data_IF_708268417863
#
_entry.id   IF_708268417863
#
_cell.length_a   1.000
_cell.length_b   1.000
_cell.length_c   1.000
_cell.angle_alpha   90.00
_cell.angle_beta   90.00
_cell.angle_gamma   90.00
#
_symmetry.space_group_name_H-M   'P 1'
#
loop_
_entity.id
_entity.type
_entity.pdbx_description
1 polymer ?
#
# COMPACT_ATOMS: atom_id res chain seq x y z
N UNK A 1 10.97 -6.36 -12.26
CA UNK A 1 9.66 -5.81 -12.85
C UNK A 1 8.95 -5.61 -11.18
N UNK A 2 8.31 -4.13 -10.99
CA UNK A 2 6.87 -4.10 -10.07
C UNK A 2 5.78 -4.41 -10.35
N UNK A 3 5.27 -5.54 -10.13
CA UNK A 3 4.25 -5.83 -10.20
C UNK A 3 2.75 -5.47 -8.91
N UNK A 4 1.87 -4.91 -9.79
CA UNK A 4 0.71 -4.39 -8.97
C UNK A 4 -0.37 -5.61 -9.50
N UNK A 5 -1.18 -6.25 -8.70
CA UNK A 5 -1.82 -7.42 -8.75
C UNK A 5 -3.12 -7.03 -7.84
N UNK A 6 -4.18 -7.72 -8.07
CA UNK A 6 -5.79 -6.96 -7.43
C UNK A 6 -5.65 -7.45 -5.93
N UNK A 7 -5.05 -6.65 -5.54
CA UNK A 7 -4.97 -6.88 -3.89
C UNK A 7 -4.16 -5.20 -3.47
N UNK A 8 -3.69 -4.63 -4.15
CA UNK A 8 -3.09 -3.30 -4.00
C UNK A 8 -2.10 -3.28 -3.51
N UNK A 9 -1.40 -4.24 -3.42
CA UNK A 9 0.30 -4.49 -2.81
C UNK A 9 1.36 -3.96 -3.78
N UNK A 10 2.46 -3.42 -3.84
CA UNK A 10 3.67 -3.08 -4.23
C UNK A 10 4.60 -4.18 -3.65
N UNK A 11 5.08 -5.21 -4.90
CA UNK A 11 6.22 -6.07 -4.09
C UNK A 11 6.94 -6.66 -5.17
N UNK A 12 7.96 -7.17 -4.53
CA UNK A 12 9.87 -7.04 -5.74
C UNK A 12 9.68 -8.45 -5.63
N UNK A 13 9.95 -9.03 -6.70
CA UNK A 13 9.98 -10.31 -6.56
C UNK A 13 8.88 -11.94 -6.37
N UNK A 14 8.73 -12.35 -5.35
CA UNK A 14 8.22 -13.03 -5.17
C UNK A 14 6.85 -12.63 -4.59
N UNK A 15 6.29 -12.18 -5.61
CA UNK A 15 4.68 -11.32 -5.41
C UNK A 15 2.81 -12.73 -5.38
N UNK A 16 2.28 -12.23 -4.41
CA UNK A 16 1.27 -12.71 -4.71
C UNK A 16 -0.15 -11.81 -5.30
N UNK A 17 -1.46 -13.05 -5.35
CA UNK A 17 -2.69 -12.72 -5.75
C UNK A 17 -3.61 -12.17 -4.55
N UNK A 18 -3.09 -12.78 -3.54
CA UNK A 18 -4.03 -12.92 -2.54
C UNK A 18 -4.95 -12.02 -1.73
N UNK A 19 -5.95 -12.03 -2.31
CA UNK A 19 -6.79 -11.14 -1.94
C UNK A 19 -7.46 -11.30 -0.18
N UNK A 20 -7.06 -11.73 0.97
CA UNK A 20 -7.32 -12.31 2.22
C UNK A 20 -6.43 -11.37 2.92
N UNK A 21 -6.43 -10.37 3.80
CA UNK A 21 -5.28 -9.94 4.58
C UNK A 21 -5.07 -10.25 5.59
N UNK A 22 -4.30 -10.33 6.00
CA UNK A 22 -3.36 -11.19 7.12
C UNK A 22 -2.40 -10.39 7.88
N UNK A 23 -2.07 -10.53 9.12
CA UNK A 23 -0.83 -10.29 9.98
C UNK A 23 0.20 -10.34 9.64
N UNK A 24 0.92 -9.36 8.89
CA UNK A 24 2.23 -9.62 8.35
C UNK A 24 3.21 -10.18 9.63
N UNK A 25 4.44 -10.95 9.27
CA UNK A 25 4.94 -11.25 7.70
C UNK A 25 3.88 -12.41 7.10
N UNK A 26 3.41 -11.91 6.25
CA UNK A 26 2.58 -12.84 5.13
C UNK A 26 3.40 -13.88 4.23
N UNK A 27 2.76 -14.91 4.66
CA UNK A 27 3.48 -16.38 3.64
C UNK A 27 3.70 -15.88 2.43
N UNK A 28 2.60 -15.57 2.32
CA UNK A 28 1.85 -15.34 0.47
C UNK A 28 2.95 -14.39 -0.37
N UNK A 29 3.60 -13.71 0.16
CA UNK A 29 4.79 -12.61 -0.49
C UNK A 29 6.05 -12.79 0.41
N UNK A 30 6.98 -13.97 -0.63
CA UNK A 30 8.12 -13.93 -1.05
C UNK A 30 9.24 -12.75 -0.55
N UNK A 31 8.87 -11.87 -1.32
CA UNK A 31 10.16 -10.81 -1.41
C UNK A 31 10.08 -9.32 -0.44
N UNK A 32 10.39 -8.40 -0.47
CA UNK A 32 10.01 -6.91 0.07
C UNK A 32 8.76 -6.35 -0.41
N UNK A 33 7.80 -6.24 0.43
CA UNK A 33 6.70 -6.02 -0.19
C UNK A 33 6.15 -4.59 0.72
N UNK A 34 5.23 -3.50 -0.19
CA UNK A 34 4.63 -2.56 0.80
C UNK A 34 3.00 -2.82 0.98
N UNK A 35 2.38 -2.69 1.75
CA UNK A 35 1.18 -2.99 1.92
C UNK A 35 0.49 -1.93 2.28
N UNK A 36 -0.01 -1.08 1.26
CA UNK A 36 -0.76 0.21 1.50
C UNK A 36 -2.17 0.18 1.75
N UNK A 37 -3.25 -0.37 1.14
CA UNK A 37 -4.25 -1.36 1.22
C UNK A 37 -4.45 -2.16 1.47
N UNK A 38 -4.04 -3.44 2.04
CA UNK A 38 -4.06 -4.35 1.40
C UNK A 38 -5.31 -5.23 1.58
N UNK A 39 -6.02 -5.64 0.48
CA UNK A 39 -7.37 -6.23 0.86
C UNK A 39 -8.09 -6.45 -0.78
N UNK A 40 -9.27 -7.11 -0.84
CA UNK A 40 -9.76 -7.41 -2.38
C UNK A 40 -10.43 -5.86 -2.70
N UNK A 41 -9.80 -4.83 -3.22
CA UNK A 41 -9.79 -3.82 -3.95
C UNK A 41 -9.87 -4.36 -5.78
N UNK A 42 -10.64 -3.29 -6.21
CA UNK A 42 -11.02 -3.32 -8.15
C UNK A 42 -11.66 -2.35 -8.38
N UNK A 43 -10.86 -1.66 -9.64
CA UNK A 43 -11.46 -0.92 -10.67
C UNK A 43 -13.10 -1.23 -10.98
N UNK A 44 -14.23 -0.60 -10.68
CA UNK A 44 -15.15 -0.75 -11.59
C UNK A 44 -15.23 -0.30 -12.85
N UNK A 45 -15.59 -0.96 -14.18
CA UNK A 45 -15.64 -0.67 -15.14
C UNK A 45 -16.58 0.16 -15.28
N UNK A 46 -16.46 1.03 -16.34
CA UNK A 46 -17.32 2.53 -16.88
C UNK A 46 -16.79 3.80 -15.62
N UNK A 47 -16.36 3.53 -14.67
CA UNK A 47 -15.55 4.84 -13.63
C UNK A 47 -14.54 5.12 -13.78
N UNK A 48 -14.35 6.46 -13.26
CA UNK A 48 -13.28 7.22 -13.59
C UNK A 48 -11.89 6.61 -12.33
N UNK A 49 -12.02 5.36 -11.74
CA UNK A 49 -11.18 4.73 -10.59
C UNK A 49 -9.75 4.27 -11.48
N UNK A 50 -8.86 4.72 -10.99
CA UNK A 50 -7.44 4.67 -11.73
C UNK A 50 -6.48 3.87 -10.68
N UNK A 51 -5.85 3.20 -11.10
CA UNK A 51 -4.53 3.00 -10.86
C UNK A 51 -3.50 3.80 -11.48
N UNK A 52 -2.32 4.55 -11.10
CA UNK A 52 -1.21 5.89 -11.57
C UNK A 52 -0.32 5.62 -11.22
N UNK A 53 0.88 5.51 -12.25
CA UNK A 53 2.57 5.50 -11.22
C UNK A 53 2.87 6.99 -12.56
N UNK A 54 3.82 7.53 -11.27
CA UNK A 54 4.82 8.62 -12.44
C UNK A 54 5.93 9.41 -11.43
N UNK A 55 7.32 9.13 -12.22
CA UNK A 55 8.14 9.64 -11.73
C UNK A 55 8.41 11.58 -11.82
N UNK A 56 8.58 11.99 -11.08
CA UNK A 56 8.97 13.25 -10.51
C UNK A 56 10.20 13.71 -10.84
N UNK A 57 10.89 15.16 -11.15
CA UNK A 57 12.11 15.75 -11.05
C UNK A 57 13.13 14.82 -11.61
N UNK A 58 14.59 15.31 -11.36
CA UNK A 58 15.31 14.58 -11.95
C UNK A 58 16.51 13.78 -11.30
N UNK A 59 17.23 13.05 -11.52
CA UNK A 59 18.02 12.47 -10.56
C UNK A 59 19.50 13.27 -10.40
N UNK A 60 19.88 13.08 -8.70
CA UNK A 60 19.36 12.30 -7.88
C UNK A 60 18.36 12.58 -7.27
N UNK A 61 17.22 13.22 -7.22
CA UNK A 61 16.36 13.18 -6.63
C UNK A 61 14.85 12.93 -6.98
N UNK A 62 14.80 11.67 -7.65
CA UNK A 62 13.70 11.37 -8.93
C UNK A 62 12.52 10.79 -7.31
N UNK A 63 11.73 11.20 -7.54
CA UNK A 63 10.11 10.77 -6.57
C UNK A 63 9.37 10.10 -7.35
N UNK A 64 9.58 8.82 -7.07
CA UNK A 64 8.19 7.83 -7.57
C UNK A 64 6.72 7.57 -6.85
N UNK A 65 5.49 7.98 -7.39
CA UNK A 65 4.57 7.90 -7.02
C UNK A 65 3.41 6.92 -7.53
N UNK A 66 3.22 5.81 -6.88
CA UNK A 66 1.64 5.06 -7.07
C UNK A 66 0.47 5.93 -6.35
N UNK A 67 -0.57 5.59 -7.31
CA UNK A 67 -1.65 6.19 -6.35
C UNK A 67 -2.88 5.69 -6.96
N UNK A 68 -3.84 4.83 -6.19
CA UNK A 68 -5.03 3.99 -6.30
C UNK A 68 -5.43 4.93 -6.15
N UNK A 69 -7.22 5.05 -7.44
CA UNK A 69 -8.26 5.43 -6.45
C UNK A 69 -9.40 3.85 -7.22
N UNK A 70 -9.51 3.33 -6.34
CA UNK A 70 -10.56 2.01 -6.39
C UNK A 70 -11.58 1.49 -5.57
N UNK A 71 -12.19 0.71 -5.47
CA UNK A 71 -12.70 -0.30 -4.53
C UNK A 71 -13.08 -1.16 -4.09
N UNK A 72 -13.85 -1.88 -3.12
CA UNK A 72 -13.60 -3.15 -2.44
C UNK A 72 -14.57 -3.93 -3.44
N UNK A 73 -14.15 -5.20 -3.78
CA UNK A 73 -14.90 -6.22 -4.40
C UNK A 73 -16.22 -6.33 -3.71
N UNK A 74 -17.11 -5.99 -4.65
CA UNK A 74 -18.78 -6.51 -4.07
C UNK A 74 -19.18 -5.11 -3.71
N UNK A 75 -18.47 -4.11 -3.70
CA UNK A 75 -18.91 -2.85 -2.80
C UNK A 75 -18.60 -1.44 -3.47
N UNK A 76 -19.20 -1.44 -4.65
CA UNK A 76 -18.61 -0.56 -5.84
C UNK A 76 -18.57 1.32 -5.26
N UNK A 77 -19.11 1.50 -3.68
CA UNK A 77 -19.74 2.67 -3.57
C UNK A 77 -18.43 2.57 -1.88
N UNK A 78 -17.76 1.96 -1.97
CA UNK A 78 -16.42 1.81 -0.89
C UNK A 78 -15.41 2.46 -1.57
N UNK A 79 -14.86 3.55 -1.62
CA UNK A 79 -13.91 3.68 -2.27
C UNK A 79 -12.47 4.27 -1.52
N UNK A 80 -11.34 4.15 -2.39
CA UNK A 80 -10.63 4.36 -1.27
C UNK A 80 -9.28 4.59 -2.57
N UNK A 81 -8.79 5.94 -1.78
CA UNK A 81 -7.97 6.88 -2.83
C UNK A 81 -6.81 7.23 -1.56
N UNK A 82 -5.89 6.41 -1.99
CA UNK A 82 -4.40 6.75 -1.32
C UNK A 82 -3.15 6.56 -1.99
N UNK A 83 -1.98 7.26 -1.71
CA UNK A 83 -0.37 6.94 -2.67
C UNK A 83 0.51 6.25 -1.89
N UNK A 84 1.58 5.75 -2.89
CA UNK A 84 2.59 5.64 -1.55
C UNK A 84 3.84 5.67 -2.81
N UNK A 85 4.59 6.95 -2.19
CA UNK A 85 6.02 7.48 -2.38
C UNK A 85 6.85 6.78 -2.20
N UNK A 86 8.00 6.70 -3.30
CA UNK A 86 9.41 6.07 -2.43
C UNK A 86 10.09 7.37 -3.70
N UNK A 87 11.25 7.97 -2.56
CA UNK A 87 12.39 9.08 -2.74
C UNK A 87 13.98 8.73 -2.97
N UNK A 88 14.07 8.60 -4.46
CA UNK A 88 15.40 7.90 -4.56
C UNK A 88 16.47 8.53 -3.78
N UNK A 89 16.55 9.52 -3.03
CA UNK A 89 17.62 10.41 -2.12
C UNK A 89 17.06 10.12 -0.79
N UNK A 90 16.58 9.20 -0.47
CA UNK A 90 16.22 8.51 0.91
C UNK A 90 15.61 7.60 0.92
N UNK A 91 16.47 6.99 0.44
CA UNK A 91 16.54 5.05 0.40
C UNK A 91 15.78 4.35 1.55
N UNK A 92 15.15 3.60 1.43
CA UNK A 92 14.29 3.12 2.69
C UNK A 92 12.92 4.20 3.77
N UNK A 93 12.63 5.03 3.06
CA UNK A 93 11.69 6.06 3.26
C UNK A 93 10.73 5.26 2.43
N UNK A 94 9.60 4.91 3.27
CA UNK A 94 8.32 5.02 2.48
C UNK A 94 7.30 5.65 2.82
N UNK A 95 6.56 6.65 2.34
CA UNK A 95 5.69 7.32 2.45
C UNK A 95 3.80 6.73 1.80
N UNK A 96 3.01 6.70 2.78
CA UNK A 96 1.85 6.38 2.16
C UNK A 96 0.65 8.28 2.45
N UNK A 97 -0.04 7.88 1.74
CA UNK A 97 -1.01 9.56 2.17
C UNK A 97 -2.46 8.80 1.70
N UNK A 98 -3.25 8.97 2.48
CA UNK A 98 -4.92 8.11 2.39
C UNK A 98 -5.51 9.42 2.36
N UNK A 99 -6.24 9.76 1.14
CA UNK A 99 -7.32 10.26 0.79
C UNK A 99 -9.02 10.62 0.97
N UNK A 100 -8.85 9.37 0.98
CA UNK A 100 -9.93 8.37 1.10
C UNK A 100 -10.15 7.00 1.48
N UNK A 101 -10.94 6.33 2.83
CA UNK A 101 -11.20 5.13 2.87
C UNK A 101 -12.07 4.96 3.61
N UNK A 102 -13.62 4.32 2.90
CA UNK A 102 -14.74 3.66 2.64
C UNK A 102 -14.88 3.33 4.53
N UNK A 103 -14.10 2.34 4.92
CA UNK A 103 -14.53 1.61 5.92
C UNK A 103 -13.66 1.86 6.95
N UNK A 104 -12.53 3.02 7.24
CA UNK A 104 -11.78 3.25 7.95
C UNK A 104 -10.55 2.70 8.21
N UNK A 105 -10.02 1.40 7.79
CA UNK A 105 -8.82 0.45 7.82
C UNK A 105 -9.84 -0.86 8.35
N UNK A 106 -11.32 -0.96 8.01
CA UNK A 106 -11.49 -2.70 8.77
C UNK A 106 -11.41 -2.88 7.59
N UNK A 107 -10.92 -5.06 7.97
CA UNK A 107 -10.72 -5.46 6.68
C UNK A 107 -9.11 -5.20 6.23
N UNK A 108 -9.01 -4.82 6.58
CA UNK A 108 -7.36 -4.11 5.43
C UNK A 108 -6.08 -4.38 6.85
N UNK A 109 -5.05 -5.10 5.64
CA UNK A 109 -3.30 -4.93 6.35
C UNK A 109 -3.10 -3.65 5.80
N UNK A 110 -2.14 -2.84 6.66
CA UNK A 110 -0.89 -1.38 5.91
C UNK A 110 -0.18 -1.75 7.19
N UNK A 111 1.14 -1.71 6.09
CA UNK A 111 2.37 -2.08 6.64
C UNK A 111 3.39 -2.48 5.42
N UNK A 112 4.66 -2.89 6.13
CA UNK A 112 5.58 -3.31 4.89
C UNK A 112 6.24 -4.87 5.60
N UNK A 113 7.32 -5.47 4.65
CA UNK A 113 7.37 -7.08 4.72
C UNK A 113 8.74 -6.98 4.40
N UNK A 114 10.15 -7.24 4.45
CA UNK A 114 11.09 -7.72 3.91
C UNK A 114 11.06 -8.92 2.94
N UNK A 115 10.23 -9.83 3.42
CA UNK A 115 10.08 -11.34 2.91
C UNK A 115 8.71 -12.14 3.75
N UNK A 116 8.50 -13.33 3.09
CA UNK A 116 7.35 -14.06 4.41
C UNK A 116 8.02 -14.83 5.50
N UNK A 117 9.12 -14.33 6.11
CA UNK A 117 9.42 -14.62 7.54
C UNK A 117 10.71 -13.79 8.15
N UNK A 118 10.03 -12.33 7.26
CA UNK A 118 11.26 -10.96 7.27
C UNK A 118 10.81 -10.15 8.26
N UNK A 119 11.68 -9.40 8.40
CA UNK A 119 11.12 -8.23 9.50
C UNK A 119 9.86 -7.63 9.08
N UNK A 120 9.06 -6.76 9.65
CA UNK A 120 7.88 -6.10 9.56
C UNK A 120 7.90 -4.69 9.92
N UNK A 121 6.88 -4.19 9.49
CA UNK A 121 6.41 -3.18 10.62
C UNK A 121 4.79 -3.08 10.23
N UNK A 122 4.40 -3.10 10.78
CA UNK A 122 2.53 -3.37 10.64
C UNK A 122 1.89 -2.02 11.38
N UNK A 123 1.21 -1.09 10.32
CA UNK A 123 0.68 0.07 11.03
C UNK A 123 -0.68 -0.54 11.55
N UNK A 124 -1.25 -1.38 11.11
CA UNK A 124 -3.17 -1.62 11.19
C UNK A 124 -3.03 -3.10 10.82
N UNK A 125 -3.98 -4.22 11.08
CA UNK A 125 -4.61 -4.94 10.61
C UNK A 125 -6.24 -4.99 10.86
N UNK A 126 -6.94 -5.40 10.67
CA UNK A 126 -8.55 -5.22 10.71
C UNK A 126 -9.17 -4.06 11.82
N UNK A 127 -8.65 -3.09 11.28
CA UNK A 127 -9.24 -1.79 12.64
C UNK A 127 -9.33 -0.72 12.07
N UNK A 128 -11.03 -0.83 12.39
CA UNK A 128 -11.77 0.16 11.95
C UNK A 128 -11.32 1.51 12.31
N UNK A 129 -11.47 2.74 12.25
CA UNK A 129 -11.16 4.11 12.01
C UNK A 129 -9.71 4.58 12.20
N UNK A 130 -8.73 3.36 12.01
CA UNK A 130 -7.00 3.17 12.02
C UNK A 130 -7.01 4.44 10.88
N UNK A 131 -7.78 4.67 9.52
CA UNK A 131 -7.35 5.07 8.60
C UNK A 131 -8.50 6.53 8.47
N UNK A 132 -8.10 7.65 8.47
CA UNK A 132 -8.75 8.52 8.01
C UNK A 132 -7.95 9.58 7.16
N UNK A 133 -9.25 10.47 6.90
CA UNK A 133 -8.64 11.52 5.26
C UNK A 133 -7.73 12.11 6.04
N UNK A 134 -6.69 12.68 4.68
CA UNK A 134 -5.15 13.16 5.25
C UNK A 134 -4.15 12.04 6.35
N UNK A 135 -4.52 11.27 6.64
CA UNK A 135 -3.75 10.41 6.92
C UNK A 135 -2.10 10.44 6.71
N UNK A 136 -1.16 10.65 7.29
CA UNK A 136 0.47 10.20 6.01
C UNK A 136 1.03 9.52 7.17
N UNK A 137 1.17 8.26 6.84
CA UNK A 137 1.99 7.00 7.24
C UNK A 137 3.71 7.51 6.85
N UNK A 138 4.44 7.71 7.44
CA UNK A 138 6.30 7.38 7.06
C UNK A 138 6.66 5.79 7.67
N UNK A 139 7.16 5.40 7.01
CA UNK A 139 8.11 4.00 6.97
C UNK A 139 9.30 4.27 7.19
N UNK A 140 10.21 3.66 7.90
CA UNK A 140 11.63 3.98 7.86
C UNK A 140 11.97 2.45 8.10
N UNK A 141 12.77 1.77 6.54
CA UNK A 141 13.26 0.06 6.89
C UNK A 141 14.09 0.20 7.30
N UNK A 142 15.06 1.46 7.27
CA UNK A 142 16.78 1.49 7.65
C UNK A 142 16.30 1.18 8.91
N UNK A 143 15.95 1.69 9.67
CA UNK A 143 15.42 2.19 11.71
C UNK A 143 14.52 0.66 12.18
N UNK A 144 13.14 0.27 11.34
CA UNK A 144 12.34 -0.50 11.60
C UNK A 144 11.53 0.41 12.27
N UNK A 145 11.43 1.80 12.01
CA UNK A 145 10.11 2.21 12.85
C UNK A 145 9.02 2.75 11.74
N UNK A 146 7.99 3.30 12.26
CA UNK A 146 7.03 3.94 11.16
C UNK A 146 6.28 4.76 12.23
N UNK A 147 5.74 5.99 11.44
CA UNK A 147 4.84 7.47 12.51
C UNK A 147 3.99 7.69 11.29
N UNK A 148 3.04 8.21 12.09
CA UNK A 148 1.50 9.02 11.74
C UNK A 148 1.25 9.84 12.37
#
# INVERSE_FOLDING_TARGET
MVNAIDIWVLCLGSCSADYTNENLPSSSFGGPTVFGYWDDLIIYSGTSQSVYYSVAETAPNRLATFEYDTSHYGQSTQYYHFQILFYENLPGIIKYIYFQASNGGSSTTIGVQSSSSGSTMTYSVDQANSVTSNLILTFDTNSGTFSG
#
